data_IF_725466379930
#
_entry.id   IF_725466379930
#
_cell.length_a   1.000
_cell.length_b   1.000
_cell.length_c   1.000
_cell.angle_alpha   90.00
_cell.angle_beta   90.00
_cell.angle_gamma   90.00
#
_symmetry.space_group_name_H-M   'P 1'
#
loop_
_entity.id
_entity.type
_entity.pdbx_description
1 polymer ?
#
# COMPACT_ATOMS: atom_id res chain seq x y z
N UNK A 1 -17.00 -52.64 15.42
CA UNK A 1 -18.09 -51.35 15.18
C UNK A 1 -16.66 -50.14 15.37
N UNK A 2 -16.11 -50.06 13.59
CA UNK A 2 -14.74 -48.94 13.57
C UNK A 2 -15.16 -47.84 13.37
N UNK A 3 -14.74 -46.62 14.36
CA UNK A 3 -14.75 -45.48 14.82
C UNK A 3 -13.82 -44.72 13.69
N UNK A 4 -14.11 -44.55 12.41
CA UNK A 4 -13.48 -43.47 11.44
C UNK A 4 -13.31 -42.32 11.63
N UNK A 5 -12.23 -41.05 12.23
CA UNK A 5 -12.15 -40.13 12.54
C UNK A 5 -12.45 -39.28 11.32
N UNK A 6 -14.10 -38.85 10.90
CA UNK A 6 -14.19 -37.87 10.04
C UNK A 6 -13.58 -36.50 10.60
N UNK A 7 -13.05 -35.94 9.82
CA UNK A 7 -12.09 -34.61 10.57
C UNK A 7 -13.09 -33.67 10.80
N UNK A 8 -13.04 -32.96 11.85
CA UNK A 8 -13.95 -31.92 12.68
C UNK A 8 -14.61 -30.86 11.75
N UNK A 9 -13.75 -30.60 10.55
CA UNK A 9 -14.14 -29.17 9.89
C UNK A 9 -15.14 -29.86 8.45
N UNK A 10 -15.81 -30.75 8.40
CA UNK A 10 -16.82 -31.53 8.03
C UNK A 10 -18.41 -31.07 8.49
N UNK A 11 -18.58 -30.57 9.63
CA UNK A 11 -19.42 -30.82 10.58
C UNK A 11 -20.28 -29.26 11.27
N UNK A 12 -20.34 -28.50 10.14
CA UNK A 12 -20.64 -26.81 10.68
C UNK A 12 -21.77 -26.75 11.55
N UNK A 13 -21.55 -26.23 12.29
CA UNK A 13 -22.88 -25.99 13.46
C UNK A 13 -23.85 -25.16 12.78
N UNK A 14 -23.22 -23.89 12.09
CA UNK A 14 -24.13 -22.99 11.70
C UNK A 14 -22.85 -21.92 10.30
N UNK A 15 -23.76 -21.32 9.74
CA UNK A 15 -22.93 -20.86 8.14
C UNK A 15 -23.94 -19.80 8.21
N UNK A 16 -23.33 -18.71 7.69
CA UNK A 16 -23.49 -17.34 7.41
C UNK A 16 -23.07 -16.80 6.20
N UNK A 17 -24.09 -15.80 4.87
CA UNK A 17 -23.13 -15.39 4.01
C UNK A 17 -23.72 -14.16 3.79
N UNK A 18 -22.77 -13.07 2.61
CA UNK A 18 -23.10 -11.92 2.17
C UNK A 18 -22.56 -12.27 0.77
N UNK A 19 -23.53 -11.53 -0.45
CA UNK A 19 -22.95 -11.64 -1.68
C UNK A 19 -23.38 -9.95 -2.18
N UNK A 20 -21.97 -9.41 -1.49
CA UNK A 20 -21.93 -8.19 -1.83
C UNK A 20 -21.98 -7.36 -3.60
N UNK A 21 -21.51 -8.21 -4.33
CA UNK A 21 -22.10 -7.59 -6.08
C UNK A 21 -23.31 -8.31 -6.36
N UNK A 22 -24.00 -8.32 -5.37
CA UNK A 22 -25.67 -8.35 -5.68
C UNK A 22 -26.41 -7.05 -4.87
N UNK A 23 -26.07 -6.37 -4.18
CA UNK A 23 -26.25 -5.47 -3.39
C UNK A 23 -25.88 -3.57 -4.32
N UNK A 24 -27.45 -3.89 -4.94
CA UNK A 24 -27.31 -2.22 -5.97
C UNK A 24 -27.45 -1.31 -4.99
N UNK A 25 -27.51 -0.60 -4.15
CA UNK A 25 -26.63 0.32 -3.26
C UNK A 25 -25.39 0.81 -3.31
N UNK A 26 -24.65 -0.80 -2.97
CA UNK A 26 -23.20 -0.75 -2.99
C UNK A 26 -22.42 -1.08 -4.31
N UNK A 27 -22.81 -1.82 -5.14
CA UNK A 27 -21.84 -2.27 -6.58
C UNK A 27 -21.39 -3.35 -5.96
N UNK A 28 -20.77 -3.48 -4.93
CA UNK A 28 -19.54 -4.68 -4.50
C UNK A 28 -19.05 -4.28 -3.07
N UNK A 29 -18.01 -4.74 -2.97
CA UNK A 29 -17.21 -4.57 -1.89
C UNK A 29 -15.49 -4.99 -2.08
N UNK A 30 -14.91 -3.96 -1.03
CA UNK A 30 -14.67 -3.43 -0.21
C UNK A 30 -15.05 -1.76 -0.61
N UNK A 31 -14.52 -1.64 -1.68
CA UNK A 31 -14.24 0.30 -2.76
C UNK A 31 -14.15 0.27 -4.04
N UNK A 32 -14.28 1.08 -3.96
CA UNK A 32 -13.79 0.97 -5.94
C UNK A 32 -12.66 0.82 -5.90
N UNK A 33 -12.20 0.23 -7.13
CA UNK A 33 -11.02 0.20 -7.66
C UNK A 33 -10.21 1.48 -8.98
N UNK A 34 -9.08 1.61 -9.63
CA UNK A 34 -8.97 2.20 -10.31
C UNK A 34 -8.22 1.57 -11.77
N UNK A 35 -8.95 1.23 -12.74
CA UNK A 35 -8.49 0.62 -13.70
C UNK A 35 -7.27 1.59 -14.35
N UNK A 36 -6.01 0.80 -15.07
CA UNK A 36 -5.36 1.70 -15.63
C UNK A 36 -5.58 3.07 -16.18
N UNK A 37 -4.89 4.25 -16.00
CA UNK A 37 -5.05 5.32 -16.39
C UNK A 37 -5.89 6.41 -16.20
N UNK A 38 -6.72 5.88 -15.07
CA UNK A 38 -7.90 6.44 -14.41
C UNK A 38 -7.68 7.51 -13.49
N UNK A 39 -7.16 6.91 -12.47
CA UNK A 39 -6.45 7.82 -11.83
C UNK A 39 -5.54 9.00 -11.67
N UNK A 40 -4.34 8.70 -13.04
CA UNK A 40 -3.73 9.48 -13.74
C UNK A 40 -4.71 10.91 -14.39
N UNK A 41 -5.92 10.09 -14.86
CA UNK A 41 -6.55 11.30 -16.31
C UNK A 41 -7.84 12.14 -14.93
N UNK A 42 -8.49 11.27 -14.30
CA UNK A 42 -9.52 11.93 -13.43
C UNK A 42 -9.05 11.87 -11.57
N UNK A 43 -7.98 11.59 -10.91
CA UNK A 43 -8.44 11.19 -9.60
C UNK A 43 -8.08 12.87 -9.27
N UNK A 44 -7.74 14.03 -9.62
CA UNK A 44 -7.51 15.11 -9.15
C UNK A 44 -9.54 15.62 -8.73
N UNK A 45 -10.19 15.13 -9.25
CA UNK A 45 -11.54 15.48 -9.46
C UNK A 45 -12.75 14.67 -8.32
N UNK A 46 -11.49 13.73 -7.86
CA UNK A 46 -12.68 12.29 -7.03
C UNK A 46 -13.18 13.38 -5.79
N UNK A 47 -12.76 14.23 -5.43
CA UNK A 47 -13.34 14.98 -4.16
C UNK A 47 -13.81 16.63 -4.10
N UNK A 48 -13.41 17.18 -5.76
CA UNK A 48 -13.58 18.73 -6.28
C UNK A 48 -15.06 19.18 -5.99
N UNK A 49 -15.52 19.98 -5.42
CA UNK A 49 -16.66 20.04 -5.39
C UNK A 49 -17.80 20.84 -6.31
N UNK A 50 -19.22 20.48 -6.81
CA UNK A 50 -19.49 20.83 -7.81
C UNK A 50 -20.42 22.05 -7.30
N UNK A 51 -20.41 23.21 -7.30
CA UNK A 51 -21.02 24.24 -6.80
C UNK A 51 -21.69 23.79 -5.11
N UNK A 52 -22.71 24.01 -5.19
CA UNK A 52 -22.62 23.93 -3.50
C UNK A 52 -23.03 22.39 -3.20
N UNK A 53 -22.82 21.12 -4.12
CA UNK A 53 -22.36 20.19 -3.74
C UNK A 53 -21.00 19.49 -3.32
N UNK A 54 -20.63 18.62 -2.32
CA UNK A 54 -19.43 18.49 -2.03
C UNK A 54 -19.78 16.89 -1.26
N UNK A 55 -18.10 16.16 -1.83
CA UNK A 55 -18.34 15.18 -2.30
C UNK A 55 -17.52 14.05 -0.84
N UNK A 56 -18.24 13.47 -0.40
CA UNK A 56 -17.74 12.31 0.83
C UNK A 56 -18.11 11.37 0.36
N UNK A 57 -17.83 10.20 1.32
CA UNK A 57 -17.32 8.58 1.06
C UNK A 57 -15.89 8.10 1.14
N UNK A 58 -15.85 6.90 1.55
CA UNK A 58 -14.50 6.11 1.82
C UNK A 58 -13.48 6.73 0.57
N UNK A 59 -13.81 6.44 -0.68
CA UNK A 59 -13.19 6.63 -1.89
C UNK A 59 -12.53 8.27 -1.61
N UNK A 60 -13.20 8.93 -0.90
CA UNK A 60 -12.45 10.43 -1.34
C UNK A 60 -11.94 10.93 0.21
N UNK A 61 -11.50 9.80 0.52
CA UNK A 61 -10.34 10.10 1.79
C UNK A 61 -8.73 10.08 1.12
N UNK A 62 -7.74 10.68 2.48
CA UNK A 62 -6.52 10.64 2.07
C UNK A 62 -6.32 9.71 3.08
N UNK A 63 -6.73 9.02 4.18
CA UNK A 63 -6.18 8.04 4.53
C UNK A 63 -6.87 6.88 5.07
N UNK A 64 -6.53 5.76 4.99
CA UNK A 64 -7.37 4.58 5.01
C UNK A 64 -8.36 4.58 4.00
N UNK A 65 -8.52 5.11 2.61
CA UNK A 65 -9.62 4.58 1.61
C UNK A 65 -10.01 3.97 1.41
N UNK A 66 -11.18 3.08 1.48
CA UNK A 66 -11.73 1.97 1.31
C UNK A 66 -12.44 1.25 2.24
N UNK A 67 -11.79 2.19 3.50
CA UNK A 67 -12.31 1.75 5.16
C UNK A 67 -13.63 2.27 5.89
N UNK A 68 -14.10 1.88 7.04
CA UNK A 68 -14.65 2.84 7.94
C UNK A 68 -14.09 4.03 7.61
N UNK A 69 -12.56 3.63 8.52
CA UNK A 69 -11.94 5.48 8.65
C UNK A 69 -12.22 6.22 7.84
N UNK A 70 -11.49 5.58 6.89
CA UNK A 70 -11.71 6.71 5.33
C UNK A 70 -12.87 7.01 4.82
N UNK A 71 -14.22 6.66 5.94
CA UNK A 71 -15.49 6.86 5.64
C UNK A 71 -15.68 8.39 6.72
N UNK A 72 -15.14 8.33 8.04
CA UNK A 72 -14.98 9.20 8.77
C UNK A 72 -14.44 10.49 8.11
N UNK A 73 -13.06 9.88 7.79
CA UNK A 73 -12.49 11.35 7.40
C UNK A 73 -12.97 12.07 6.12
N UNK A 74 -13.63 11.51 5.40
CA UNK A 74 -14.35 12.30 4.52
C UNK A 74 -15.41 12.49 4.49
N UNK A 75 -16.40 11.95 5.55
CA UNK A 75 -17.45 12.92 5.91
C UNK A 75 -17.43 14.15 6.43
N UNK A 76 -16.36 13.81 7.77
CA UNK A 76 -16.55 14.76 8.17
C UNK A 76 -15.36 16.15 7.92
N UNK A 77 -14.72 16.05 6.70
CA UNK A 77 -14.07 16.90 5.61
C UNK A 77 -15.08 17.37 4.87
N UNK A 78 -16.15 16.54 4.06
CA UNK A 78 -16.75 17.21 3.22
C UNK A 78 -17.99 18.43 4.13
N UNK A 79 -18.28 17.90 5.18
CA UNK A 79 -19.19 18.52 6.47
C UNK A 79 -18.45 20.16 6.77
N UNK A 80 -17.16 19.89 6.97
CA UNK A 80 -16.02 20.94 7.46
C UNK A 80 -16.20 21.89 6.20
N UNK A 81 -16.10 21.99 4.67
CA UNK A 81 -15.69 22.23 3.53
C UNK A 81 -17.60 22.85 3.46
N UNK A 82 -18.77 22.21 3.79
CA UNK A 82 -19.91 23.23 3.73
C UNK A 82 -19.75 24.68 5.05
N UNK A 83 -19.15 23.82 6.29
CA UNK A 83 -18.85 24.89 6.89
C UNK A 83 -18.22 26.41 6.95
N UNK A 84 -17.65 25.60 6.16
CA UNK A 84 -16.49 27.07 6.02
C UNK A 84 -17.02 27.69 4.55
N UNK A 85 -17.62 27.66 3.60
CA UNK A 85 -18.47 27.87 2.78
C UNK A 85 -20.02 28.42 3.81
N UNK A 86 -20.35 28.04 4.72
CA UNK A 86 -21.29 29.50 5.41
C UNK A 86 -20.54 30.24 6.10
N UNK A 87 -18.98 30.43 6.16
CA UNK A 87 -18.43 31.31 6.98
C UNK A 87 -18.24 31.34 8.56
N UNK A 88 -18.50 29.44 8.89
CA UNK A 88 -18.46 28.72 10.38
C UNK A 88 -17.10 28.81 11.00
N UNK A 89 -16.19 28.36 9.89
CA UNK A 89 -14.89 28.07 9.84
C UNK A 89 -14.05 28.58 9.21
N UNK A 90 -12.69 28.80 9.49
CA UNK A 90 -11.44 29.09 8.30
C UNK A 90 -11.59 28.01 7.65
N UNK A 91 -10.67 28.35 6.17
CA UNK A 91 -10.60 26.96 5.20
C UNK A 91 -9.31 26.18 5.62
N UNK A 92 -8.26 26.97 6.72
CA UNK A 92 -7.24 25.87 7.81
C UNK A 92 -7.89 24.66 8.52
N UNK A 93 -9.27 25.28 8.95
CA UNK A 93 -9.90 23.77 9.39
C UNK A 93 -10.42 22.88 9.04
N UNK A 94 -10.49 22.86 7.82
CA UNK A 94 -11.35 22.06 7.00
C UNK A 94 -10.47 20.39 7.20
N UNK A 95 -9.46 20.69 7.42
CA UNK A 95 -8.41 19.35 7.30
C UNK A 95 -7.83 19.63 8.46
N UNK A 96 -8.20 18.44 9.28
CA UNK A 96 -7.97 18.49 10.77
C UNK A 96 -7.12 16.67 10.81
N UNK A 97 -6.16 16.70 11.59
CA UNK A 97 -5.31 15.48 12.17
C UNK A 97 -5.84 14.85 13.41
N UNK A 98 -6.56 13.59 12.94
CA UNK A 98 -6.75 12.69 14.13
C UNK A 98 -5.98 12.96 15.39
N UNK A 99 -5.73 12.89 16.94
CA UNK A 99 -5.10 12.51 17.36
C UNK A 99 -4.95 10.95 17.55
N UNK A 100 -3.96 10.30 18.04
CA UNK A 100 -3.79 8.75 18.05
C UNK A 100 -4.84 8.38 19.14
N UNK A 101 -4.73 6.97 19.02
CA UNK A 101 -6.15 6.26 20.10
C UNK A 101 -5.15 5.93 21.19
N UNK A 102 -5.16 6.56 22.25
CA UNK A 102 -4.83 5.84 23.87
C UNK A 102 -5.15 3.88 23.63
N UNK A 103 -6.30 3.90 23.11
CA UNK A 103 -7.08 2.00 23.60
C UNK A 103 -6.10 1.19 22.35
N UNK A 104 -5.81 1.73 21.35
CA UNK A 104 -4.81 1.13 20.42
C UNK A 104 -4.11 1.50 19.75
N UNK A 105 -2.86 1.87 20.88
CA UNK A 105 -1.93 2.56 19.37
C UNK A 105 -1.02 2.04 18.41
N UNK A 106 -0.23 2.63 17.87
CA UNK A 106 0.09 2.18 16.38
C UNK A 106 1.28 1.84 16.91
N UNK A 107 1.72 0.62 16.52
CA UNK A 107 3.44 0.03 16.35
C UNK A 107 3.86 0.26 15.12
N UNK A 108 5.21 0.62 15.28
CA UNK A 108 6.01 1.20 14.25
C UNK A 108 6.25 -0.34 13.22
N UNK A 109 6.05 0.26 11.78
CA UNK A 109 6.90 -0.91 11.05
C UNK A 109 8.68 -0.72 11.38
N UNK A 110 8.48 -2.52 11.49
CA UNK A 110 10.00 -2.16 11.73
C UNK A 110 10.47 -3.63 10.72
N UNK A 111 11.52 -2.85 9.91
CA UNK A 111 12.29 -3.45 8.82
C UNK A 111 14.22 -3.89 9.47
N UNK A 112 14.28 -5.39 9.07
CA UNK A 112 15.58 -5.89 9.68
C UNK A 112 16.85 -5.31 8.83
N UNK A 113 18.11 -5.14 8.49
CA UNK A 113 19.11 -5.01 8.36
C UNK A 113 18.95 -6.08 7.04
N UNK A 114 18.42 -7.14 6.75
CA UNK A 114 18.39 -7.90 5.89
C UNK A 114 17.50 -7.81 4.84
N UNK A 115 16.39 -7.44 5.58
CA UNK A 115 15.48 -7.09 4.63
C UNK A 115 14.95 -5.54 3.50
N UNK A 116 16.16 -4.64 4.35
CA UNK A 116 16.16 -3.25 3.76
C UNK A 116 17.52 -3.66 2.12
N UNK A 117 19.12 -4.35 2.67
CA UNK A 117 19.99 -4.69 2.35
C UNK A 117 19.91 -5.76 0.94
N UNK A 118 19.53 -6.53 0.86
CA UNK A 118 18.97 -7.92 0.48
C UNK A 118 18.96 -7.34 -0.91
N UNK A 119 19.84 -7.82 -1.86
CA UNK A 119 19.46 -7.56 -3.19
C UNK A 119 18.17 -8.14 -3.62
N UNK A 120 17.62 -7.46 -5.03
CA UNK A 120 16.29 -7.98 -5.82
C UNK A 120 16.99 -9.36 -6.26
N UNK A 121 16.32 -10.10 -7.37
CA UNK A 121 16.90 -10.90 -8.06
C UNK A 121 17.42 -10.15 -9.19
N UNK A 122 17.17 -9.26 -9.82
CA UNK A 122 17.94 -8.45 -10.81
C UNK A 122 19.48 -8.24 -10.06
N UNK A 123 19.23 -7.11 -9.31
CA UNK A 123 20.63 -6.77 -8.28
C UNK A 123 21.71 -8.02 -7.96
N UNK A 124 20.71 -9.00 -7.37
CA UNK A 124 21.95 -10.35 -7.50
C UNK A 124 23.04 -10.82 -8.31
N UNK A 125 21.66 -10.81 -9.90
CA UNK A 125 22.75 -11.45 -11.19
C UNK A 125 23.16 -10.51 -11.94
N UNK A 126 23.33 -8.83 -11.31
CA UNK A 126 24.62 -8.26 -11.38
C UNK A 126 25.18 -7.87 -10.81
N UNK A 127 25.26 -8.28 -9.58
CA UNK A 127 26.60 -8.62 -8.61
C UNK A 127 27.31 -9.93 -8.90
N UNK A 128 26.61 -10.84 -9.11
CA UNK A 128 27.14 -11.92 -9.65
C UNK A 128 28.10 -11.60 -11.12
N UNK A 129 27.54 -10.83 -12.06
CA UNK A 129 28.12 -10.91 -12.92
C UNK A 129 29.14 -10.09 -12.98
N UNK A 130 29.23 -8.82 -11.98
CA UNK A 130 30.72 -7.85 -11.94
C UNK A 130 31.53 -8.64 -11.28
N UNK A 131 31.00 -9.37 -10.31
CA UNK A 131 32.02 -10.57 -9.13
C UNK A 131 32.90 -11.23 -10.36
N UNK A 132 31.99 -11.79 -11.11
CA UNK A 132 32.87 -12.80 -11.55
C UNK A 132 33.94 -12.05 -12.91
N UNK A 133 33.29 -10.46 -13.43
CA UNK A 133 34.40 -10.28 -14.32
C UNK A 133 35.80 -9.08 -13.41
N UNK A 134 35.44 -8.78 -12.41
CA UNK A 134 36.54 -8.57 -11.54
C UNK A 134 37.14 -9.55 -11.02
N UNK A 135 36.62 -10.79 -10.98
CA UNK A 135 37.76 -12.31 -10.27
C UNK A 135 38.47 -12.71 -11.71
N UNK A 136 37.90 -12.24 -13.26
CA UNK A 136 38.75 -12.59 -14.42
C UNK A 136 39.53 -11.44 -14.17
N UNK A 137 39.35 -10.12 -14.52
CA UNK A 137 40.20 -9.12 -14.44
C UNK A 137 41.67 -9.54 -13.35
N UNK A 138 41.25 -9.53 -12.33
CA UNK A 138 42.38 -10.29 -11.20
C UNK A 138 43.11 -11.63 -11.45
N UNK A 139 42.79 -12.83 -11.72
CA UNK A 139 43.27 -13.89 -12.37
C UNK A 139 43.83 -13.68 -13.79
N UNK A 140 43.41 -12.56 -14.57
CA UNK A 140 44.21 -11.61 -15.53
C UNK A 140 45.36 -11.10 -15.38
N UNK A 141 45.41 -9.80 -14.59
CA UNK A 141 46.65 -9.25 -14.04
C UNK A 141 47.41 -10.26 -13.16
N UNK A 142 47.17 -11.20 -12.54
CA UNK A 142 48.24 -12.07 -11.76
C UNK A 142 49.00 -12.88 -12.94
N UNK A 143 48.47 -13.30 -13.69
CA UNK A 143 49.03 -13.96 -14.48
C UNK A 143 50.33 -13.66 -15.64
N UNK A 144 49.40 -12.21 -15.55
CA UNK A 144 50.44 -11.27 -16.55
C UNK A 144 51.69 -11.10 -15.67
N UNK A 145 51.51 -10.26 -14.15
CA UNK A 145 52.45 -10.17 -13.39
C UNK A 145 53.44 -11.60 -13.01
N UNK A 146 53.11 -12.53 -13.50
CA UNK A 146 54.17 -13.89 -12.89
C UNK A 146 54.35 -14.33 -14.24
N UNK A 147 53.88 -13.92 -15.30
CA UNK A 147 54.91 -13.82 -16.87
C UNK A 147 55.31 -12.70 -17.30
N UNK A 148 55.63 -11.77 -16.62
CA UNK A 148 56.95 -10.57 -16.65
C UNK A 148 56.31 -9.52 -17.63
N UNK A 149 54.78 -9.42 -17.76
CA UNK A 149 54.39 -8.63 -19.10
C UNK A 149 54.06 -7.43 -18.40
N UNK A 150 54.16 -7.30 -17.06
CA UNK A 150 54.02 -5.83 -16.20
C UNK A 150 55.62 -5.45 -15.46
N UNK A 151 55.71 -4.61 -15.87
CA UNK A 151 57.37 -3.99 -15.71
C UNK A 151 57.53 -3.45 -14.15
N UNK A 152 58.46 -4.09 -13.09
CA UNK A 152 58.56 -3.89 -11.93
C UNK A 152 59.38 -2.48 -12.30
N UNK A 153 58.57 -1.66 -11.45
CA UNK A 153 58.92 -0.30 -11.26
C UNK A 153 59.56 -0.45 -9.58
#
# INVERSE_FOLDING_TARGET
MSTNPQSSLAQPVHYEEKNWCEEEYSGGCYTAYFPPGILTQYGKVIRKPVGRLYFAGTETATEWSGYMEGAVQAGERAAREIMCMMGRIPQNQIWQTEPESMEVPPLPFVTTFWERNLPSVGGFINFLGVASVLSFATTAGLLAYKKGLLTRS
#
